data_IF_669143896625
#
_entry.id   IF_669143896625
#
_cell.length_a   1.000
_cell.length_b   1.000
_cell.length_c   1.000
_cell.angle_alpha   90.00
_cell.angle_beta   90.00
_cell.angle_gamma   90.00
#
_symmetry.space_group_name_H-M   'P 1'
#
loop_
_entity.id
_entity.type
_entity.pdbx_description
1 polymer ?
#
# COMPACT_ATOMS: atom_id res chain seq x y z
N UNK A 1 38.01 43.28 15.05
CA UNK A 1 37.97 42.30 14.83
C UNK A 1 37.14 41.34 15.69
N UNK A 2 37.15 41.33 16.81
CA UNK A 2 35.84 40.43 17.53
C UNK A 2 34.30 40.41 17.17
N UNK A 3 33.89 42.16 16.77
CA UNK A 3 32.32 41.89 16.10
C UNK A 3 31.93 41.50 14.98
N UNK A 4 33.31 41.41 14.64
CA UNK A 4 32.74 40.62 12.54
C UNK A 4 32.80 39.20 12.54
N UNK A 5 33.57 38.61 13.92
CA UNK A 5 32.86 36.94 13.97
C UNK A 5 31.67 36.94 14.56
N UNK A 6 31.17 37.80 15.18
CA UNK A 6 29.84 37.31 16.25
C UNK A 6 28.27 37.63 15.66
N UNK A 7 28.79 38.59 14.28
CA UNK A 7 27.23 38.35 13.13
C UNK A 7 27.13 37.48 12.13
N UNK A 8 28.68 36.74 11.82
CA UNK A 8 29.22 35.96 10.62
C UNK A 8 28.20 34.33 11.50
N UNK A 9 28.74 34.61 12.66
CA UNK A 9 28.29 32.96 13.71
C UNK A 9 26.50 32.76 13.57
N UNK A 10 26.28 34.38 13.89
CA UNK A 10 25.04 34.15 13.99
C UNK A 10 24.11 33.49 12.19
N UNK A 11 24.80 34.19 11.34
CA UNK A 11 23.91 34.34 9.87
C UNK A 11 23.96 32.47 9.50
N UNK A 12 24.96 31.82 9.92
CA UNK A 12 25.43 30.46 9.80
C UNK A 12 24.45 29.79 10.52
N UNK A 13 23.71 29.96 12.00
CA UNK A 13 22.97 29.27 12.39
C UNK A 13 21.49 29.55 11.89
N UNK A 14 21.09 30.74 11.54
CA UNK A 14 20.14 31.35 10.93
C UNK A 14 20.13 30.55 9.45
N UNK A 15 20.50 30.34 8.60
CA UNK A 15 20.68 29.56 7.92
C UNK A 15 20.77 27.92 7.56
N UNK A 16 21.08 27.30 8.97
CA UNK A 16 20.95 26.14 9.29
C UNK A 16 19.17 25.40 9.77
N UNK A 17 18.82 26.53 10.00
CA UNK A 17 17.47 26.77 10.35
C UNK A 17 15.92 26.26 9.21
N UNK A 18 16.31 26.54 7.99
CA UNK A 18 16.24 27.00 6.66
C UNK A 18 15.82 25.87 6.16
N UNK A 19 16.70 24.96 6.69
CA UNK A 19 16.48 23.44 5.55
C UNK A 19 15.35 22.84 6.15
N UNK A 20 13.83 22.85 5.34
CA UNK A 20 12.99 21.69 5.99
C UNK A 20 13.48 20.92 6.07
N UNK A 21 13.16 19.82 7.41
CA UNK A 21 13.90 18.29 7.51
C UNK A 21 13.05 17.85 6.81
N UNK A 22 13.09 17.60 5.09
CA UNK A 22 12.84 16.75 3.98
C UNK A 22 12.38 15.58 4.79
N UNK A 23 11.25 15.23 5.44
CA UNK A 23 10.67 14.29 5.20
C UNK A 23 10.77 13.13 4.71
N UNK A 24 11.82 12.37 4.43
CA UNK A 24 11.81 11.51 3.12
C UNK A 24 9.86 11.06 3.32
N UNK A 25 10.10 11.27 1.61
CA UNK A 25 8.89 10.83 0.72
C UNK A 25 8.04 9.81 1.17
N UNK A 26 8.97 8.84 1.35
CA UNK A 26 8.62 7.40 1.42
C UNK A 26 8.27 7.14 3.01
N UNK A 27 8.65 7.68 3.55
CA UNK A 27 7.93 8.14 5.63
C UNK A 27 6.45 8.82 5.40
N UNK A 28 6.63 9.81 4.88
CA UNK A 28 5.37 10.57 4.69
C UNK A 28 4.12 9.68 3.90
N UNK A 29 4.58 8.89 3.02
CA UNK A 29 3.70 8.21 2.11
C UNK A 29 2.99 6.98 3.11
N UNK A 30 4.30 6.56 3.86
CA UNK A 30 3.73 5.21 4.75
C UNK A 30 2.73 5.84 6.21
N UNK A 31 3.58 6.96 6.78
CA UNK A 31 2.18 7.55 7.69
C UNK A 31 1.09 7.96 7.30
N UNK A 32 1.15 8.02 6.01
CA UNK A 32 -0.48 8.43 6.20
C UNK A 32 -0.94 7.31 5.32
N UNK A 33 -0.57 6.55 4.70
CA UNK A 33 -1.08 4.37 4.21
C UNK A 33 -1.64 4.32 5.64
N UNK A 34 -0.98 4.12 6.42
CA UNK A 34 -1.48 3.55 7.82
C UNK A 34 -2.55 4.15 8.55
N UNK A 35 -2.50 5.66 8.29
CA UNK A 35 -4.10 5.95 8.54
C UNK A 35 -5.16 5.82 8.04
N UNK A 36 -4.62 5.77 6.62
CA UNK A 36 -5.53 5.45 5.66
C UNK A 36 -6.63 3.77 5.68
N UNK A 37 -5.14 3.01 5.79
CA UNK A 37 -5.89 1.62 6.23
C UNK A 37 -6.83 1.43 7.43
N UNK A 38 -6.28 2.34 8.55
CA UNK A 38 -7.25 1.82 9.98
C UNK A 38 -8.76 2.74 9.48
N UNK A 39 -8.65 3.63 9.15
CA UNK A 39 -9.82 4.48 8.55
C UNK A 39 -10.86 3.05 7.53
N UNK A 40 -10.00 2.79 6.53
CA UNK A 40 -10.65 1.76 5.92
C UNK A 40 -11.12 0.43 6.31
N UNK A 41 -10.72 -0.46 6.91
CA UNK A 41 -10.44 -1.13 7.98
C UNK A 41 -11.96 -1.15 8.85
N UNK A 42 -12.15 0.24 9.00
CA UNK A 42 -12.82 0.49 10.43
C UNK A 42 -14.18 1.27 9.39
N UNK A 43 -14.24 0.91 8.06
CA UNK A 43 -15.31 1.44 7.13
C UNK A 43 -15.49 3.30 7.04
N UNK A 44 -14.86 3.92 7.90
CA UNK A 44 -14.84 5.60 7.38
C UNK A 44 -13.79 5.48 6.50
N UNK A 45 -14.71 5.43 5.02
CA UNK A 45 -14.35 5.34 3.72
C UNK A 45 -13.63 7.41 3.84
N UNK A 46 -14.58 8.20 3.91
CA UNK A 46 -14.43 9.25 3.86
C UNK A 46 -13.21 9.36 3.70
N UNK A 47 -12.75 9.43 5.59
CA UNK A 47 -11.47 10.04 5.93
C UNK A 47 -10.56 9.18 5.40
N UNK A 48 -10.48 7.77 4.84
CA UNK A 48 -9.60 6.50 4.21
C UNK A 48 -9.33 7.38 3.25
N UNK A 49 -10.01 7.52 2.46
CA UNK A 49 -9.71 8.57 1.00
C UNK A 49 -9.24 9.66 1.32
N UNK A 50 -8.88 10.30 2.20
CA UNK A 50 -8.39 11.67 2.67
C UNK A 50 -6.97 11.42 2.83
N UNK A 51 -6.51 10.39 3.42
CA UNK A 51 -5.45 9.66 4.12
C UNK A 51 -4.88 9.05 2.76
N UNK A 52 -5.23 8.24 1.74
CA UNK A 52 -4.82 7.52 0.38
C UNK A 52 -4.80 8.42 -0.45
N UNK A 53 -5.33 9.59 -0.34
CA UNK A 53 -4.61 11.05 -1.40
C UNK A 53 -3.08 11.60 -0.56
N UNK A 54 -2.85 11.83 0.12
CA UNK A 54 -2.35 12.43 1.23
C UNK A 54 -1.05 11.44 1.09
N UNK A 55 -1.64 10.47 1.32
CA UNK A 55 -0.61 8.95 1.14
C UNK A 55 0.01 8.65 -0.37
N UNK A 56 -0.55 9.01 -1.29
CA UNK A 56 -0.23 8.81 -3.18
C UNK A 56 0.41 10.08 -3.26
N UNK A 57 0.38 11.54 -2.40
CA UNK A 57 1.41 12.25 -2.79
C UNK A 57 2.57 11.86 -2.27
N UNK A 58 3.16 11.64 -1.31
CA UNK A 58 4.30 11.15 -0.28
C UNK A 58 5.12 10.39 -1.51
N UNK A 59 4.15 9.06 -2.09
CA UNK A 59 4.68 8.07 -2.67
C UNK A 59 4.86 8.25 -4.57
N UNK A 60 3.98 9.83 -4.62
CA UNK A 60 3.96 10.24 -6.51
C UNK A 60 5.46 10.83 -6.24
N UNK A 61 6.01 11.65 -4.92
CA UNK A 61 6.83 12.36 -5.06
C UNK A 61 8.37 11.38 -4.97
N UNK A 62 8.20 10.49 -4.20
CA UNK A 62 9.27 9.35 -3.90
C UNK A 62 9.67 8.74 -5.20
N UNK A 63 8.35 8.55 -5.89
CA UNK A 63 8.63 7.84 -7.39
C UNK A 63 9.21 8.56 -8.31
N UNK A 64 9.34 9.65 -8.12
CA UNK A 64 9.55 11.05 -9.24
C UNK A 64 11.07 11.38 -9.12
N UNK A 65 11.70 10.73 -7.33
CA UNK A 65 13.14 10.88 -7.72
C UNK A 65 14.29 9.97 -8.72
N UNK A 66 15.10 10.79 -9.28
CA UNK A 66 16.10 10.34 -10.13
C UNK A 66 17.36 10.27 -9.28
N UNK A 67 17.99 9.00 -8.94
CA UNK A 67 17.79 7.33 -8.75
C UNK A 67 16.31 7.39 -8.39
N UNK A 68 15.35 7.18 -7.70
CA UNK A 68 14.52 6.27 -7.31
C UNK A 68 15.02 6.14 -6.16
N UNK A 69 14.70 6.88 -4.66
CA UNK A 69 15.53 6.21 -3.31
C UNK A 69 15.55 4.28 -2.81
N UNK A 70 16.29 4.14 -2.55
CA UNK A 70 16.50 2.62 -1.78
C UNK A 70 14.85 2.27 -1.40
N UNK A 71 14.57 2.95 0.00
CA UNK A 71 13.26 2.32 0.23
C UNK A 71 12.00 2.09 -0.79
N UNK A 72 12.18 2.92 -1.84
CA UNK A 72 10.78 3.20 -2.52
C UNK A 72 10.95 1.83 -3.40
N UNK A 73 12.06 1.17 -3.41
CA UNK A 73 12.19 -0.14 -4.39
C UNK A 73 11.95 -1.34 -3.47
N UNK A 74 11.71 -1.24 -2.32
CA UNK A 74 11.03 -2.37 -1.47
C UNK A 74 9.42 -2.84 -1.85
N UNK A 75 9.22 -4.16 -2.23
CA UNK A 75 7.84 -4.60 -2.63
C UNK A 75 6.90 -3.85 -1.71
N UNK A 76 7.69 -3.88 -0.52
CA UNK A 76 5.83 -3.52 0.50
C UNK A 76 6.10 -1.66 0.19
N UNK A 77 7.04 -1.03 -0.27
CA UNK A 77 6.72 0.77 -0.42
C UNK A 77 6.02 0.41 -1.87
N UNK A 78 6.61 0.17 -2.48
CA UNK A 78 5.61 0.11 -3.94
C UNK A 78 4.31 -1.15 -3.96
N UNK A 79 3.61 -2.04 -2.96
CA UNK A 79 2.40 -2.53 -2.97
C UNK A 79 1.59 -1.25 -2.72
N UNK A 80 2.05 -0.27 -1.43
CA UNK A 80 1.15 0.38 -0.67
C UNK A 80 1.12 1.75 -1.55
N UNK A 81 2.08 2.21 -2.33
CA UNK A 81 2.39 3.28 -3.26
C UNK A 81 0.95 3.11 -4.43
N UNK A 82 1.38 1.88 -4.85
CA UNK A 82 0.13 1.25 -6.01
C UNK A 82 -1.39 1.22 -5.09
N UNK A 83 -1.64 1.08 -3.93
CA UNK A 83 -3.13 1.03 -3.47
C UNK A 83 -3.06 2.18 -2.98
N UNK A 84 -2.41 2.95 -2.86
CA UNK A 84 -2.53 4.67 -2.31
C UNK A 84 -3.17 5.20 -3.63
N UNK A 85 -1.80 4.83 -4.83
CA UNK A 85 -2.76 5.95 -6.22
C UNK A 85 -4.01 5.52 -6.31
N UNK A 86 -4.14 4.04 -6.47
CA UNK A 86 -5.47 3.85 -6.55
C UNK A 86 -6.66 4.21 -6.00
N UNK A 87 -6.27 4.37 -5.17
CA UNK A 87 -7.79 5.18 -3.84
C UNK A 87 -7.56 6.80 -4.51
N UNK A 88 -6.71 7.44 -5.13
CA UNK A 88 -6.17 8.93 -5.28
C UNK A 88 -6.75 8.93 -6.57
N UNK A 89 -6.98 8.17 -7.23
CA UNK A 89 -7.56 8.31 -8.62
C UNK A 89 -6.82 7.95 -9.78
N UNK A 90 -4.95 7.98 -9.25
CA UNK A 90 -3.67 7.55 -10.20
C UNK A 90 -3.61 6.80 -10.76
N UNK A 91 -4.65 6.47 -11.73
CA UNK A 91 -4.73 4.95 -12.19
C UNK A 91 -3.44 4.56 -13.21
N UNK A 92 -2.73 5.35 -14.11
CA UNK A 92 -1.70 5.17 -14.65
C UNK A 92 -0.64 4.52 -13.95
N UNK A 93 -0.25 5.43 -12.67
CA UNK A 93 0.92 5.74 -12.29
C UNK A 93 0.36 4.40 -11.06
N UNK A 94 -0.24 4.15 -10.63
CA UNK A 94 -0.58 2.43 -9.70
C UNK A 94 -0.36 1.30 -10.59
N UNK A 95 -0.83 1.25 -12.29
CA UNK A 95 -0.61 0.35 -12.83
C UNK A 95 0.76 -0.18 -12.87
N UNK A 96 1.61 1.19 -13.13
CA UNK A 96 3.29 1.13 -13.52
C UNK A 96 3.66 0.26 -12.50
N UNK A 97 3.13 1.37 -11.39
CA UNK A 97 3.93 1.03 -10.05
C UNK A 97 3.86 -0.54 -9.24
N UNK A 98 2.64 -0.73 -9.63
CA UNK A 98 2.12 -2.14 -9.08
C UNK A 98 2.56 -3.46 -10.08
N UNK A 99 2.73 -3.26 -11.47
CA UNK A 99 3.25 -3.97 -12.44
C UNK A 99 5.18 -3.84 -11.94
N UNK A 100 5.34 -2.89 -12.08
CA UNK A 100 6.93 -2.95 -11.93
C UNK A 100 7.28 -3.72 -10.28
N UNK A 101 6.42 -3.62 -9.69
CA UNK A 101 6.58 -4.23 -7.92
C UNK A 101 6.05 -5.65 -8.48
N UNK A 102 5.30 -6.37 -9.14
CA UNK A 102 5.01 -7.55 -9.06
C UNK A 102 6.23 -8.68 -10.21
N UNK A 103 7.24 -7.66 -10.57
CA UNK A 103 8.15 -8.05 -11.74
C UNK A 103 7.62 -9.79 -12.26
N UNK A 104 9.13 -10.72 -11.70
CA UNK A 104 8.15 -12.46 -12.26
C UNK A 104 8.26 -13.12 -10.91
N UNK A 105 7.44 -12.32 -9.70
CA UNK A 105 7.06 -13.01 -8.48
C UNK A 105 5.46 -12.70 -8.66
N UNK A 106 5.01 -13.94 -8.66
CA UNK A 106 4.30 -14.27 -9.33
C UNK A 106 3.09 -14.84 -7.90
N UNK A 107 3.24 -13.83 -6.55
CA UNK A 107 2.06 -14.58 -5.78
C UNK A 107 1.96 -13.28 -4.73
N UNK A 108 1.53 -11.92 -5.26
CA UNK A 108 0.99 -10.61 -4.73
C UNK A 108 -0.08 -10.72 -5.41
N UNK A 109 -1.15 -11.01 -4.77
CA UNK A 109 -2.26 -11.05 -5.29
C UNK A 109 -3.61 -9.50 -5.31
N UNK A 110 -2.65 -8.79 -4.14
CA UNK A 110 -2.89 -7.85 -3.85
C UNK A 110 -2.79 -6.56 -4.89
N UNK A 111 -1.48 -6.56 -5.51
CA UNK A 111 -1.14 -6.06 -6.83
C UNK A 111 -1.53 -6.36 -8.06
N UNK A 112 -1.85 -7.78 -8.47
CA UNK A 112 -2.81 -7.97 -9.56
C UNK A 112 -4.17 -7.65 -9.59
N UNK A 113 -4.86 -7.64 -8.25
CA UNK A 113 -6.46 -6.94 -7.83
C UNK A 113 -6.26 -5.48 -8.37
N UNK A 114 -5.53 -4.83 -7.74
CA UNK A 114 -5.49 -3.30 -7.63
C UNK A 114 -4.63 -2.38 -9.56
N UNK A 115 -4.24 -3.42 -10.19
CA UNK A 115 -3.72 -3.46 -11.25
C UNK A 115 -5.51 -3.47 -12.20
N UNK A 116 -6.39 -4.87 -12.05
CA UNK A 116 -7.69 -4.84 -12.28
C UNK A 116 -8.40 -3.96 -12.34
N UNK A 117 -8.60 -3.31 -10.95
CA UNK A 117 -9.46 -2.36 -10.54
C UNK A 117 -9.28 -1.02 -11.03
N UNK A 118 -7.63 -0.54 -11.08
CA UNK A 118 -7.15 0.33 -11.78
C UNK A 118 -7.51 0.54 -13.47
N UNK A 119 -7.43 -0.85 -14.22
CA UNK A 119 -7.46 -1.04 -15.21
C UNK A 119 -8.98 -0.84 -15.57
N UNK A 120 -10.23 -1.34 -14.76
CA UNK A 120 -11.45 -1.09 -14.82
C UNK A 120 -11.99 0.21 -14.73
N UNK A 121 -11.53 1.20 -13.59
CA UNK A 121 -11.42 2.58 -13.56
C UNK A 121 -11.30 3.53 -14.51
N UNK A 122 -10.28 2.99 -15.72
CA UNK A 122 -10.11 3.78 -16.96
C UNK A 122 -10.71 3.26 -18.10
N UNK A 123 -12.29 2.26 -17.40
CA UNK A 123 -12.45 1.84 -18.60
C UNK A 123 -12.19 1.15 -19.83
N UNK A 124 -11.14 0.24 -19.44
CA UNK A 124 -10.16 -0.68 -20.39
C UNK A 124 -10.78 -1.91 -20.26
N UNK A 125 -12.20 -2.37 -20.59
CA UNK A 125 -12.48 -3.79 -20.29
C UNK A 125 -11.56 -5.09 -20.75
N UNK A 126 -10.53 -5.10 -21.78
CA UNK A 126 -10.05 -6.31 -22.22
C UNK A 126 -8.91 -6.26 -21.11
N UNK A 127 -8.24 -5.52 -21.06
CA UNK A 127 -7.31 -5.11 -19.96
C UNK A 127 -7.56 -5.70 -18.55
N UNK A 128 -9.07 -4.93 -17.95
CA UNK A 128 -9.84 -5.83 -16.79
C UNK A 128 -9.39 -7.29 -16.85
N UNK A 129 -10.52 -7.63 -17.36
CA UNK A 129 -10.21 -8.94 -17.80
C UNK A 129 -9.35 -9.77 -17.46
N UNK A 130 -8.44 -9.65 -18.72
CA UNK A 130 -7.35 -10.14 -18.45
C UNK A 130 -6.58 -10.01 -17.19
N UNK A 131 -6.54 -8.65 -16.74
CA UNK A 131 -5.74 -8.48 -14.91
C UNK A 131 -7.06 -9.54 -14.01
N UNK A 132 -7.89 -9.71 -14.01
CA UNK A 132 -8.70 -10.26 -13.35
C UNK A 132 -8.11 -11.94 -13.74
N UNK A 133 -8.07 -12.29 -14.64
CA UNK A 133 -7.68 -13.82 -14.74
C UNK A 133 -6.25 -13.76 -13.86
N UNK A 134 -5.41 -13.05 -14.10
CA UNK A 134 -3.67 -12.78 -13.19
C UNK A 134 -4.02 -12.89 -11.87
N UNK A 135 -5.52 -12.46 -11.56
CA UNK A 135 -5.38 -12.10 -9.86
C UNK A 135 -6.43 -13.54 -9.49
N UNK A 136 -7.02 -14.22 -10.20
CA UNK A 136 -6.62 -15.48 -9.86
C UNK A 136 -6.56 -16.78 -10.46
N UNK A 137 -5.50 -16.65 -10.86
CA UNK A 137 -4.54 -17.48 -11.37
C UNK A 137 -2.97 -17.67 -9.93
N UNK A 138 -3.11 -16.03 -9.15
CA UNK A 138 -2.25 -16.14 -8.57
C UNK A 138 -2.98 -16.50 -6.86
N UNK A 139 -3.90 -16.28 -6.66
CA UNK A 139 -4.51 -16.51 -5.45
C UNK A 139 -6.20 -16.52 -5.84
N UNK A 140 -6.64 -18.21 -5.34
CA UNK A 140 -8.35 -18.39 -5.67
C UNK A 140 -8.75 -18.26 -4.71
N UNK A 141 -7.86 -17.78 -3.35
CA UNK A 141 -8.27 -17.91 -1.81
C UNK A 141 -9.29 -16.86 -1.16
N UNK A 142 -9.60 -15.79 -2.17
CA UNK A 142 -10.14 -14.20 -1.40
C UNK A 142 -11.65 -14.64 -1.55
N UNK A 143 -12.17 -15.65 -1.01
CA UNK A 143 -13.66 -16.30 -1.19
C UNK A 143 -14.50 -14.71 -1.77
N UNK A 144 -14.61 -13.86 -0.86
CA UNK A 144 -15.52 -12.80 -1.38
C UNK A 144 -15.07 -12.14 -2.66
N UNK A 145 -13.83 -11.81 -2.25
CA UNK A 145 -13.43 -10.97 -4.07
C UNK A 145 -13.96 -11.92 -5.12
N UNK A 146 -13.81 -13.27 -4.92
CA UNK A 146 -13.51 -14.48 -6.05
C UNK A 146 -15.30 -14.69 -6.43
N UNK A 147 -16.02 -14.64 -5.39
CA UNK A 147 -16.88 -15.16 -5.37
C UNK A 147 -17.84 -13.69 -6.31
N UNK A 148 -17.59 -12.58 -6.04
CA UNK A 148 -17.74 -11.17 -6.54
C UNK A 148 -18.10 -11.64 -8.04
N UNK A 149 -16.51 -11.56 -8.22
CA UNK A 149 -16.16 -11.72 -9.84
C UNK A 149 -16.94 -12.72 -10.71
N UNK A 150 -16.78 -14.15 -9.81
CA UNK A 150 -17.17 -15.23 -10.58
C UNK A 150 -18.90 -14.94 -10.96
N UNK A 151 -19.67 -14.15 -10.33
CA UNK A 151 -21.04 -13.25 -10.11
C UNK A 151 -21.04 -12.19 -11.65
N UNK A 152 -20.07 -11.34 -11.16
CA UNK A 152 -20.24 -10.48 -12.08
C UNK A 152 -19.40 -10.32 -13.76
N UNK A 153 -18.21 -11.16 -13.40
CA UNK A 153 -17.51 -10.48 -14.84
C UNK A 153 -17.95 -11.52 -16.03
N UNK A 154 -19.24 -12.33 -16.11
CA UNK A 154 -19.80 -13.04 -17.18
C UNK A 154 -20.41 -12.03 -17.75
N UNK A 155 -21.21 -11.44 -16.78
CA UNK A 155 -21.78 -10.27 -17.29
C UNK A 155 -21.42 -8.88 -18.08
N UNK A 156 -20.17 -8.94 -17.64
CA UNK A 156 -19.26 -7.76 -18.22
C UNK A 156 -18.25 -8.21 -19.45
N UNK A 157 -18.45 -9.65 -19.83
CA UNK A 157 -18.01 -10.21 -21.05
C UNK A 157 -19.31 -10.12 -21.89
N UNK A 158 -20.05 -10.55 -21.52
CA UNK A 158 -21.52 -10.74 -22.52
C UNK A 158 -22.00 -8.99 -22.38
N UNK A 159 -21.55 -8.19 -22.00
CA UNK A 159 -22.38 -7.10 -22.39
C UNK A 159 -23.47 -6.58 -21.19
N UNK A 160 -24.05 -7.28 -20.33
CA UNK A 160 -24.89 -7.59 -19.32
C UNK A 160 -25.37 -6.40 -18.08
N UNK A 161 -23.53 -6.78 -17.99
CA UNK A 161 -23.00 -5.79 -16.73
C UNK A 161 -22.30 -4.72 -17.21
N UNK A 162 -22.50 -3.58 -16.74
CA UNK A 162 -21.79 -2.17 -17.47
C UNK A 162 -20.06 -2.80 -16.54
N UNK A 163 -18.76 -2.28 -16.95
CA UNK A 163 -18.02 -2.55 -16.17
C UNK A 163 -17.65 -2.20 -15.05
N UNK A 164 -18.14 -0.15 -14.84
CA UNK A 164 -18.22 0.46 -14.10
C UNK A 164 -18.87 -0.41 -12.33
N UNK A 165 -20.42 -0.80 -12.86
CA UNK A 165 -20.58 -1.46 -12.18
C UNK A 165 -20.44 -2.55 -11.31
N UNK A 166 -19.53 -3.37 -11.83
CA UNK A 166 -19.15 -4.74 -11.97
C UNK A 166 -17.81 -4.24 -10.96
N UNK A 167 -16.71 -3.38 -11.53
CA UNK A 167 -15.45 -2.60 -10.27
C UNK A 167 -15.99 -2.26 -9.17
N UNK A 168 -17.11 -1.58 -9.19
CA UNK A 168 -17.94 -1.04 -7.82
C UNK A 168 -18.21 -2.02 -7.10
N UNK A 169 -18.54 -3.01 -7.34
CA UNK A 169 -19.39 -4.35 -6.61
C UNK A 169 -17.85 -5.35 -6.25
N UNK A 170 -16.89 -5.68 -7.25
CA UNK A 170 -15.48 -6.15 -6.35
C UNK A 170 -14.97 -5.40 -6.09
N UNK A 171 -14.68 -4.08 -5.82
CA UNK A 171 -14.01 -3.24 -4.98
C UNK A 171 -14.77 -2.97 -3.64
N UNK A 172 -16.28 -3.31 -3.55
CA UNK A 172 -17.63 -3.55 -2.35
C UNK A 172 -16.30 -4.73 -1.36
N UNK A 173 -16.69 -5.34 -2.09
CA UNK A 173 -16.36 -6.94 -1.65
C UNK A 173 -14.62 -7.13 -1.07
N UNK A 174 -14.19 -6.54 -1.67
CA UNK A 174 -12.22 -6.10 -1.70
C UNK A 174 -12.04 -5.65 -0.16
N UNK A 175 -13.25 -4.57 0.47
CA UNK A 175 -13.20 -3.90 1.28
C UNK A 175 -13.47 -5.03 2.28
N UNK A 176 -14.66 -5.90 1.98
CA UNK A 176 -15.01 -6.31 2.99
C UNK A 176 -14.39 -7.73 3.29
N UNK A 177 -13.89 -8.22 2.47
CA UNK A 177 -12.20 -9.01 2.53
C UNK A 177 -11.31 -8.99 3.47
N UNK A 178 -10.96 -7.32 3.46
CA UNK A 178 -9.85 -7.22 4.50
C UNK A 178 -10.05 -6.64 5.42
N UNK A 179 -11.76 -6.34 5.52
CA UNK A 179 -11.96 -6.09 7.41
C UNK A 179 -12.28 -7.33 7.65
N UNK A 180 -12.54 -8.53 7.38
CA UNK A 180 -12.66 -10.11 7.61
C UNK A 180 -11.44 -10.68 7.92
N UNK A 181 -10.18 -10.13 6.87
CA UNK A 181 -9.02 -10.63 7.38
C UNK A 181 -8.52 -10.20 8.85
N UNK A 182 -8.33 -8.50 8.62
CA UNK A 182 -8.25 -7.72 10.34
C UNK A 182 -8.94 -8.26 10.97
N UNK A 183 -10.43 -8.41 11.41
CA UNK A 183 -10.90 -9.01 12.35
C UNK A 183 -11.06 -10.75 12.54
N UNK A 184 -10.78 -11.31 12.02
CA UNK A 184 -10.06 -13.15 12.18
C UNK A 184 -8.88 -12.84 13.01
N UNK A 185 -7.72 -11.70 12.44
CA UNK A 185 -6.27 -11.89 12.97
C UNK A 185 -6.43 -11.64 14.24
N UNK A 186 -7.18 -9.96 14.29
CA UNK A 186 -7.57 -9.24 16.05
C UNK A 186 -8.41 -10.11 16.97
N UNK A 187 -9.20 -10.62 16.49
CA UNK A 187 -9.98 -12.14 17.55
C UNK A 187 -9.29 -13.29 17.60
N UNK A 188 -7.75 -13.52 17.34
CA UNK A 188 -7.17 -14.93 17.72
C UNK A 188 -5.94 -14.17 18.59
N UNK A 189 -6.45 -13.98 19.64
CA UNK A 189 -4.98 -14.00 20.26
C UNK A 189 -4.08 -15.08 20.26
N UNK A 190 -2.91 -14.48 19.83
CA UNK A 190 -1.70 -15.76 20.04
C UNK A 190 -1.18 -16.36 18.23
N UNK A 191 -1.90 -16.08 17.52
CA UNK A 191 -1.69 -17.06 16.77
C UNK A 191 -0.74 -16.88 15.48
N UNK A 192 -0.55 -15.46 15.61
CA UNK A 192 0.50 -15.35 14.67
C UNK A 192 1.99 -15.00 15.05
N UNK A 193 2.97 -15.33 15.06
CA UNK A 193 4.12 -14.91 15.35
C UNK A 193 4.81 -13.69 15.23
N UNK A 194 5.25 -12.88 16.41
CA UNK A 194 5.33 -11.60 16.70
C UNK A 194 6.37 -10.91 15.75
N UNK A 195 7.04 -11.78 15.09
CA UNK A 195 7.92 -11.60 13.78
C UNK A 195 7.16 -11.21 12.33
N UNK A 196 6.11 -11.97 12.42
CA UNK A 196 5.64 -11.92 11.10
C UNK A 196 4.36 -10.79 11.39
N UNK A 197 4.01 -10.30 12.25
CA UNK A 197 3.28 -9.41 12.61
C UNK A 197 3.97 -7.85 12.31
N UNK A 198 5.16 -7.59 12.70
CA UNK A 198 5.87 -6.49 12.89
C UNK A 198 7.10 -6.33 11.66
N UNK A 199 7.42 -7.00 11.07
CA UNK A 199 8.68 -7.60 10.12
C UNK A 199 8.43 -8.34 8.96
N UNK A 200 7.13 -8.09 8.52
CA UNK A 200 6.72 -8.52 7.13
C UNK A 200 6.18 -7.78 5.87
N UNK A 201 6.48 -7.70 5.01
CA UNK A 201 5.92 -6.95 3.52
C UNK A 201 4.38 -7.01 3.21
N UNK A 202 3.41 -7.29 4.51
CA UNK A 202 2.43 -7.54 4.77
C UNK A 202 1.77 -6.89 5.91
N UNK A 203 2.20 -6.14 6.76
CA UNK A 203 1.98 -5.48 7.97
C UNK A 203 0.54 -4.40 8.31
N UNK A 204 0.32 -3.97 6.86
CA UNK A 204 -1.09 -3.44 6.52
C UNK A 204 -1.98 -3.97 6.91
N UNK A 205 -1.72 -5.44 6.85
CA UNK A 205 -2.89 -5.97 6.63
C UNK A 205 -3.46 -6.83 8.39
N UNK A 206 -2.54 -6.17 9.18
CA UNK A 206 -2.75 -6.39 10.42
C UNK A 206 -2.86 -5.12 11.35
N UNK A 207 -3.64 -5.00 11.63
CA UNK A 207 -4.40 -3.72 11.72
C UNK A 207 -4.22 -3.38 13.16
N UNK A 208 -3.30 -4.09 14.65
CA UNK A 208 -3.93 -3.75 15.61
C UNK A 208 -2.86 -3.85 16.66
N UNK A 209 -1.79 -3.93 16.54
CA UNK A 209 -0.41 -4.08 16.95
C UNK A 209 0.61 -3.22 16.41
N UNK A 210 0.75 -1.83 16.94
CA UNK A 210 1.73 -0.85 16.88
C UNK A 210 3.05 -1.67 17.28
N UNK A 211 3.86 -1.66 16.40
CA UNK A 211 5.44 -2.63 16.62
C UNK A 211 6.24 -1.38 17.88
N UNK A 212 6.19 -1.89 18.74
CA UNK A 212 6.58 -0.88 19.81
C UNK A 212 8.95 -1.39 19.46
N UNK A 213 9.10 -0.65 19.39
CA UNK A 213 10.89 -0.05 18.97
C UNK A 213 11.77 -1.40 19.60
N UNK A 214 11.44 -1.99 20.42
CA UNK A 214 12.08 -2.91 21.48
C UNK A 214 11.85 -4.48 21.08
N UNK A 215 11.00 -4.90 20.25
CA UNK A 215 10.32 -6.31 20.48
C UNK A 215 11.32 -7.09 19.17
N UNK A 216 12.33 -6.44 18.85
CA UNK A 216 13.19 -7.42 17.91
C UNK A 216 14.75 -7.16 18.83
N UNK A 217 15.09 -6.97 20.39
CA UNK A 217 16.15 -7.12 21.20
C UNK A 217 16.26 -8.08 21.58
N UNK A 218 15.26 -9.02 21.64
CA UNK A 218 15.14 -10.49 22.57
C UNK A 218 15.20 -11.41 21.82
N UNK A 219 15.84 -11.87 20.24
CA UNK A 219 16.23 -13.01 19.62
C UNK A 219 17.52 -13.64 20.09
N UNK A 220 17.80 -13.95 20.94
CA UNK A 220 18.89 -14.24 20.97
C UNK A 220 19.75 -14.66 20.05
N UNK A 221 21.05 -14.34 20.10
CA UNK A 221 22.37 -15.18 19.57
C UNK A 221 22.19 -16.69 19.81
N UNK A 222 22.57 -17.69 18.79
CA UNK A 222 22.60 -19.02 18.65
C UNK A 222 23.83 -18.52 17.71
N UNK A 223 25.22 -19.12 17.95
CA UNK A 223 26.56 -19.66 17.26
C UNK A 223 25.84 -20.46 15.95
N UNK A 224 26.49 -20.45 14.56
CA UNK A 224 26.75 -21.45 13.86
C UNK A 224 27.85 -21.10 13.17
N UNK A 225 29.25 -21.09 13.78
CA UNK A 225 30.15 -21.27 12.91
C UNK A 225 30.42 -23.04 13.54
N UNK A 226 30.78 -23.93 12.84
CA UNK A 226 30.77 -25.24 12.84
C UNK A 226 29.83 -26.15 12.66
#
# INVERSE_FOLDING_TARGET
MRKSLTITIAALLVAAMALPVMADAVNTGDRNFQRAWRMYVTRNNEKAMEYFKASAQGYAEALGQDPVGRIMKFQSSMDKAGIALYFAGEYDLCIKTLTEAQGRRDKIWDAALFIALAQGRKGDKEATLKAFDAFLDANPSQRMITAEMARVLPGVQNGTVKLSDAIDAIEKETQQQFVQNVLRYNSRNGTVPSLEACNGSYWWRYNSAPCSRGQFESGGSSSWFD
#
